data_IF_797920944275
#
_entry.id   IF_797920944275
#
_cell.length_a   1.000
_cell.length_b   1.000
_cell.length_c   1.000
_cell.angle_alpha   90.00
_cell.angle_beta   90.00
_cell.angle_gamma   90.00
#
_symmetry.space_group_name_H-M   'P 1'
#
loop_
_entity.id
_entity.type
_entity.pdbx_description
1 polymer ?
#
# COMPACT_ATOMS: atom_id res chain seq x y z
N UNK A 1 -15.00 -29.46 5.00
CA UNK A 1 -14.10 -28.51 3.66
C UNK A 1 -12.64 -28.54 4.67
N UNK A 2 -11.50 -28.91 4.04
CA UNK A 2 -10.43 -28.79 5.18
C UNK A 2 -9.80 -27.27 4.81
N UNK A 3 -9.23 -26.51 5.78
CA UNK A 3 -8.72 -25.54 5.39
C UNK A 3 -7.44 -25.68 4.65
N UNK A 4 -6.81 -26.90 4.52
CA UNK A 4 -5.86 -26.99 3.45
C UNK A 4 -6.14 -26.97 2.05
N UNK A 5 -7.47 -26.94 1.92
CA UNK A 5 -8.13 -26.85 0.70
C UNK A 5 -8.30 -25.33 0.21
N UNK A 6 -8.25 -23.91 0.74
CA UNK A 6 -8.62 -23.01 1.03
C UNK A 6 -7.25 -22.77 0.58
N UNK A 7 -6.23 -22.52 1.28
CA UNK A 7 -4.83 -22.12 1.09
C UNK A 7 -4.60 -23.29 0.07
N UNK A 8 -4.30 -24.20 -0.51
CA UNK A 8 -4.51 -24.78 -1.71
C UNK A 8 -4.72 -24.30 -2.80
N UNK A 9 -6.05 -23.55 -2.69
CA UNK A 9 -6.50 -22.62 -4.02
C UNK A 9 -5.83 -21.44 -3.76
N UNK A 10 -5.94 -20.23 -2.70
CA UNK A 10 -5.29 -19.28 -2.76
C UNK A 10 -3.43 -19.46 -3.18
N UNK A 11 -2.89 -20.41 -3.17
CA UNK A 11 -1.65 -20.60 -3.75
C UNK A 11 -1.29 -20.70 -5.37
N UNK A 12 -2.73 -21.80 -5.66
CA UNK A 12 -3.13 -22.16 -6.94
C UNK A 12 -3.31 -20.85 -7.88
N UNK A 13 -4.24 -19.16 -7.16
CA UNK A 13 -4.33 -18.33 -7.36
C UNK A 13 -3.55 -17.28 -7.90
N UNK A 14 -2.56 -17.67 -6.63
CA UNK A 14 -1.48 -16.59 -6.76
C UNK A 14 -0.03 -16.80 -7.61
N UNK A 15 0.20 -18.45 -8.06
CA UNK A 15 0.56 -18.77 -9.08
C UNK A 15 0.46 -19.07 -10.35
N UNK A 16 -1.08 -18.94 -10.94
CA UNK A 16 -1.60 -19.16 -11.98
C UNK A 16 -1.54 -20.44 -12.86
N UNK A 17 -0.52 -21.05 -11.88
CA UNK A 17 -0.51 -22.57 -12.71
C UNK A 17 -0.18 -23.66 -11.34
N UNK A 18 -1.46 -24.56 -11.85
CA UNK A 18 -1.32 -25.83 -11.21
C UNK A 18 -0.24 -26.61 -11.19
N UNK A 19 1.15 -26.75 -11.86
CA UNK A 19 2.06 -27.39 -11.61
C UNK A 19 3.15 -26.92 -11.17
N UNK A 20 3.09 -25.46 -11.22
CA UNK A 20 3.88 -24.43 -9.97
C UNK A 20 3.51 -24.35 -8.49
N UNK A 21 2.04 -24.33 -8.54
CA UNK A 21 1.89 -24.64 -6.99
C UNK A 21 2.07 -25.77 -6.49
N UNK A 22 1.57 -27.08 -7.17
CA UNK A 22 1.60 -27.50 -6.29
C UNK A 22 3.22 -28.62 -6.54
N UNK A 23 4.29 -27.76 -6.80
CA UNK A 23 5.75 -28.02 -6.42
C UNK A 23 5.92 -27.16 -5.37
N UNK A 24 5.28 -25.67 -4.95
CA UNK A 24 4.93 -25.20 -3.79
C UNK A 24 5.11 -25.40 -2.70
N UNK A 25 3.54 -26.51 -2.90
CA UNK A 25 2.72 -26.96 -2.10
C UNK A 25 3.67 -28.50 -1.50
N UNK A 26 4.19 -29.37 -2.18
CA UNK A 26 4.79 -30.01 -2.32
C UNK A 26 3.76 -31.64 -2.21
N UNK A 27 3.22 -31.21 -3.52
CA UNK A 27 2.15 -32.37 -3.43
C UNK A 27 2.27 -32.27 -5.02
N UNK A 28 1.21 -33.70 -5.60
CA UNK A 28 1.10 -33.58 -6.53
C UNK A 28 0.41 -33.05 -7.27
N UNK A 29 0.42 -32.83 -8.29
CA UNK A 29 -0.36 -31.96 -9.18
C UNK A 29 -1.53 -32.90 -9.74
N UNK A 30 -1.86 -33.42 -9.56
CA UNK A 30 -3.67 -34.48 -9.85
C UNK A 30 -4.55 -34.49 -8.45
N UNK A 31 -3.62 -34.52 -7.36
CA UNK A 31 -4.37 -34.18 -6.19
C UNK A 31 -4.64 -32.67 -5.82
N UNK A 32 -3.68 -31.98 -6.23
CA UNK A 32 -4.06 -30.62 -6.21
C UNK A 32 -5.39 -30.05 -7.17
N UNK A 33 -5.92 -30.89 -8.41
CA UNK A 33 -6.24 -30.46 -9.46
C UNK A 33 -7.71 -31.00 -8.93
N UNK A 34 -7.49 -32.37 -7.96
CA UNK A 34 -9.31 -32.91 -7.53
C UNK A 34 -9.34 -32.18 -6.50
N UNK A 35 -8.78 -31.82 -5.20
CA UNK A 35 -8.91 -30.92 -4.36
C UNK A 35 -10.02 -28.97 -5.10
N UNK A 36 -8.73 -28.67 -6.14
CA UNK A 36 -10.12 -27.62 -6.98
C UNK A 36 -11.30 -28.30 -7.58
N UNK A 37 -11.61 -28.94 -8.25
CA UNK A 37 -12.84 -29.36 -8.53
C UNK A 37 -13.62 -30.09 -7.52
N UNK A 38 -13.17 -30.02 -6.32
CA UNK A 38 -13.77 -30.42 -4.96
C UNK A 38 -14.83 -29.44 -4.89
N UNK A 39 -13.54 -28.28 -4.24
CA UNK A 39 -14.40 -26.61 -4.52
C UNK A 39 -15.34 -26.52 -5.64
N UNK A 40 -15.07 -26.79 -6.23
CA UNK A 40 -16.12 -26.40 -7.83
C UNK A 40 -17.18 -27.03 -7.46
N UNK A 41 -17.30 -28.41 -7.00
CA UNK A 41 -18.57 -29.02 -7.19
C UNK A 41 -18.89 -28.95 -5.88
N UNK A 42 -18.08 -28.43 -4.67
CA UNK A 42 -19.20 -28.35 -3.16
C UNK A 42 -20.19 -27.46 -4.20
N UNK A 43 -19.31 -25.87 -4.63
CA UNK A 43 -20.25 -24.43 -4.37
C UNK A 43 -21.42 -24.56 -5.82
N UNK A 44 -21.08 -25.37 -6.44
CA UNK A 44 -21.47 -25.50 -8.23
C UNK A 44 -21.23 -24.51 -9.22
N UNK A 45 -19.97 -23.69 -8.84
CA UNK A 45 -19.44 -22.73 -9.95
C UNK A 45 -18.09 -22.97 -10.28
N UNK A 46 -17.65 -22.45 -11.28
CA UNK A 46 -16.38 -23.05 -11.54
C UNK A 46 -15.36 -21.48 -11.43
N UNK A 47 -14.47 -21.92 -10.39
CA UNK A 47 -13.41 -21.15 -10.10
C UNK A 47 -12.33 -20.95 -10.88
N UNK A 48 -11.48 -21.13 -11.58
CA UNK A 48 -10.92 -21.18 -12.59
C UNK A 48 -11.29 -21.17 -14.26
N UNK A 49 -10.58 -20.45 -15.07
CA UNK A 49 -10.97 -20.48 -16.50
C UNK A 49 -9.44 -21.06 -16.98
N UNK A 50 -9.26 -21.84 -17.60
CA UNK A 50 -8.36 -22.73 -18.60
C UNK A 50 -8.26 -22.43 -19.49
N UNK A 51 -7.68 -21.57 -20.44
CA UNK A 51 -6.81 -20.97 -21.78
C UNK A 51 -6.80 -22.29 -22.55
N UNK A 52 -7.50 -22.61 -23.52
CA UNK A 52 -6.80 -23.81 -24.66
C UNK A 52 -5.33 -23.07 -24.46
N UNK A 53 -4.56 -24.03 -25.14
CA UNK A 53 -2.75 -23.84 -25.44
C UNK A 53 -2.31 -22.87 -24.30
N UNK A 54 -2.43 -22.67 -23.07
CA UNK A 54 -1.63 -21.74 -22.10
C UNK A 54 -1.61 -22.56 -20.75
N UNK A 55 -0.32 -22.82 -20.66
CA UNK A 55 -0.13 -23.57 -19.07
C UNK A 55 -0.33 -22.33 -17.97
N UNK A 56 -1.39 -21.40 -18.43
CA UNK A 56 -1.65 -20.39 -17.38
C UNK A 56 -3.59 -20.40 -16.99
N UNK A 57 -3.60 -20.30 -16.18
CA UNK A 57 -4.98 -20.30 -15.78
C UNK A 57 -4.73 -19.38 -14.99
N UNK A 58 -7.01 -18.33 -14.84
CA UNK A 58 -7.30 -16.89 -14.51
C UNK A 58 -8.20 -17.52 -13.93
N UNK A 59 -8.45 -16.59 -12.30
CA UNK A 59 -9.67 -16.78 -11.50
C UNK A 59 -10.89 -16.29 -12.82
N UNK A 60 -12.31 -16.89 -12.53
CA UNK A 60 -13.63 -16.34 -12.98
C UNK A 60 -13.87 -15.14 -11.52
N UNK A 61 -15.25 -14.39 -12.08
CA UNK A 61 -15.62 -13.48 -11.37
C UNK A 61 -15.91 -14.57 -9.55
N UNK A 62 -16.34 -15.42 -10.10
CA UNK A 62 -17.37 -16.55 -8.76
C UNK A 62 -15.48 -17.09 -7.96
N UNK A 63 -13.96 -16.82 -8.75
CA UNK A 63 -12.78 -17.64 -8.48
C UNK A 63 -12.36 -15.98 -7.41
N UNK A 64 -12.67 -15.16 -7.90
CA UNK A 64 -11.86 -13.64 -7.65
C UNK A 64 -13.01 -13.74 -5.90
N UNK A 65 -13.96 -13.50 -5.89
CA UNK A 65 -14.97 -14.16 -4.72
C UNK A 65 -14.06 -14.80 -3.77
N UNK A 66 -14.65 -15.97 -4.17
CA UNK A 66 -13.51 -17.13 -3.23
C UNK A 66 -12.58 -16.92 -2.91
N UNK A 67 -11.78 -16.17 -3.54
CA UNK A 67 -9.88 -15.85 -3.23
C UNK A 67 -10.35 -14.78 -2.43
N UNK A 68 -10.97 -13.90 -2.30
CA UNK A 68 -11.30 -13.11 -0.77
C UNK A 68 -11.37 -13.95 0.62
N UNK A 69 -12.80 -14.39 0.21
CA UNK A 69 -13.30 -15.01 1.45
C UNK A 69 -12.53 -16.51 1.97
N UNK A 70 -11.83 -16.90 0.84
CA UNK A 70 -10.80 -18.33 1.39
C UNK A 70 -10.05 -17.51 1.95
N UNK A 71 -8.73 -16.03 1.84
CA UNK A 71 -7.96 -15.27 2.53
C UNK A 71 -8.35 -15.28 3.80
N UNK A 72 -9.75 -14.58 3.78
CA UNK A 72 -10.22 -14.48 5.64
C UNK A 72 -10.44 -15.73 6.42
N UNK A 73 -11.26 -16.24 5.54
CA UNK A 73 -11.45 -17.37 6.38
C UNK A 73 -9.60 -18.73 7.00
N UNK A 74 -8.83 -18.34 6.44
CA UNK A 74 -7.36 -18.89 6.29
C UNK A 74 -6.82 -18.05 7.45
N UNK A 75 -7.50 -16.29 7.44
CA UNK A 75 -6.67 -15.52 8.53
C UNK A 75 -6.99 -15.76 9.61
N UNK A 76 -8.66 -15.92 10.08
CA UNK A 76 -9.68 -16.58 10.89
C UNK A 76 -8.98 -17.43 12.02
N UNK A 77 -8.55 -18.80 11.24
CA UNK A 77 -8.34 -19.95 11.58
C UNK A 77 -6.84 -19.53 11.73
N UNK A 78 -5.70 -19.13 11.32
CA UNK A 78 -4.59 -18.50 11.89
C UNK A 78 -4.74 -17.79 13.30
N UNK A 79 -5.85 -16.55 13.26
CA UNK A 79 -6.15 -16.09 14.26
C UNK A 79 -6.70 -16.80 15.68
N UNK A 80 -7.06 -17.74 15.45
CA UNK A 80 -7.84 -18.99 16.39
C UNK A 80 -6.31 -19.81 17.11
N UNK A 81 -5.68 -20.36 16.04
CA UNK A 81 -4.88 -20.54 16.63
C UNK A 81 -3.38 -20.06 17.10
N UNK A 82 -3.19 -18.65 17.22
CA UNK A 82 -2.52 -18.09 17.68
C UNK A 82 -3.32 -17.70 19.13
N UNK A 83 -4.71 -17.68 19.06
CA UNK A 83 -5.46 -17.11 20.71
C UNK A 83 -5.40 -18.12 21.15
N UNK A 84 -5.34 -19.67 20.59
CA UNK A 84 -4.98 -20.72 21.62
C UNK A 84 -3.88 -20.80 22.02
N UNK A 85 -2.50 -20.72 21.34
CA UNK A 85 -1.41 -20.80 22.11
C UNK A 85 -1.03 -19.42 23.03
N UNK A 86 -1.95 -18.38 22.89
CA UNK A 86 -1.78 -17.31 24.08
C UNK A 86 -2.56 -17.66 25.34
N UNK A 87 -3.06 -18.45 25.45
CA UNK A 87 -3.88 -18.67 27.27
C UNK A 87 -2.81 -19.44 27.77
N UNK A 88 -1.08 -19.30 27.13
CA UNK A 88 -0.46 -19.78 28.46
C UNK A 88 0.99 -18.34 28.33
N UNK A 89 0.60 -17.57 27.21
CA UNK A 89 1.71 -16.24 27.17
C UNK A 89 0.72 -15.15 27.02
N UNK A 90 1.31 -13.68 27.72
CA UNK A 90 0.96 -12.42 27.57
C UNK A 90 1.07 -12.13 25.97
N UNK A 91 -0.41 -11.61 25.76
CA UNK A 91 0.15 -10.80 23.91
C UNK A 91 0.79 -11.59 22.87
N UNK A 92 0.60 -13.23 22.48
CA UNK A 92 1.12 -13.42 21.35
C UNK A 92 0.02 -13.42 20.43
N UNK A 93 0.96 -12.76 19.18
CA UNK A 93 -0.06 -12.41 17.78
C UNK A 93 0.70 -12.19 16.77
N UNK A 94 0.04 -12.28 15.22
CA UNK A 94 0.65 -11.38 14.53
C UNK A 94 0.48 -10.51 13.84
N UNK A 95 0.82 -8.94 14.27
CA UNK A 95 0.13 -7.55 13.10
C UNK A 95 0.87 -7.90 12.26
N UNK A 96 -0.31 -7.33 11.05
CA UNK A 96 0.42 -7.25 9.30
C UNK A 96 0.12 -5.74 9.25
N UNK A 97 1.20 -5.44 8.62
CA UNK A 97 1.36 -4.01 8.15
C UNK A 97 1.20 -3.55 6.63
N UNK A 98 0.78 -3.10 6.07
CA UNK A 98 1.11 -2.40 4.29
C UNK A 98 1.47 -0.55 4.77
N UNK A 99 2.45 -0.38 4.02
CA UNK A 99 2.79 1.12 4.36
C UNK A 99 3.21 1.78 3.03
N UNK A 100 2.96 2.94 2.79
CA UNK A 100 3.16 3.81 1.69
C UNK A 100 5.03 3.54 1.87
N UNK A 101 5.70 3.50 0.56
CA UNK A 101 7.41 3.03 0.74
C UNK A 101 8.11 4.28 1.17
N UNK A 102 7.68 5.77 0.71
CA UNK A 102 8.69 6.49 1.17
C UNK A 102 7.97 7.16 2.52
N UNK A 103 7.01 6.07 2.76
CA UNK A 103 6.69 5.99 4.66
C UNK A 103 6.82 5.16 5.60
N UNK A 104 7.71 4.40 5.45
CA UNK A 104 8.22 3.09 5.82
C UNK A 104 8.96 3.50 6.92
N UNK A 105 10.20 4.29 6.92
CA UNK A 105 10.73 4.59 7.80
C UNK A 105 10.42 5.24 8.61
N UNK A 106 9.24 6.28 8.93
CA UNK A 106 8.64 7.53 9.41
C UNK A 106 7.75 6.38 10.45
N UNK A 107 7.41 5.18 9.39
CA UNK A 107 5.83 4.48 10.46
C UNK A 107 6.63 3.61 11.34
N UNK A 108 7.69 3.25 11.02
CA UNK A 108 9.11 2.19 11.93
C UNK A 108 9.23 2.83 13.45
N UNK A 109 9.66 4.06 12.54
CA UNK A 109 10.33 4.58 13.85
C UNK A 109 9.25 5.66 14.85
N UNK A 110 8.50 6.17 14.66
CA UNK A 110 7.25 6.97 14.88
C UNK A 110 6.47 5.85 15.92
N UNK A 111 5.61 4.94 14.92
CA UNK A 111 4.65 3.84 15.77
C UNK A 111 5.28 2.82 15.60
N UNK A 112 6.03 1.84 14.80
CA UNK A 112 5.92 0.57 15.41
C UNK A 112 7.13 -0.38 16.17
N UNK A 113 8.34 0.28 16.09
CA UNK A 113 9.23 0.21 16.99
C UNK A 113 8.36 0.29 18.24
N UNK A 114 8.65 1.89 18.47
CA UNK A 114 8.19 1.83 20.22
C UNK A 114 6.64 1.20 20.70
N UNK A 115 6.10 0.64 19.55
CA UNK A 115 5.37 -0.11 20.38
C UNK A 115 5.10 -1.62 19.94
N UNK A 116 6.68 -2.28 19.52
CA UNK A 116 7.09 -3.25 19.29
C UNK A 116 8.24 -3.59 20.57
N UNK A 117 8.71 -2.49 21.27
CA UNK A 117 9.36 -2.58 22.30
C UNK A 117 8.72 -2.81 23.60
N UNK A 118 7.11 -2.32 23.50
CA UNK A 118 6.60 -2.39 24.53
C UNK A 118 5.87 -4.07 24.65
N UNK A 119 5.70 -5.01 23.43
CA UNK A 119 4.86 -5.78 23.27
C UNK A 119 5.91 -7.24 22.78
N UNK A 120 7.11 -7.39 23.78
CA UNK A 120 7.84 -8.40 22.87
C UNK A 120 7.59 -9.72 22.71
N UNK A 121 6.42 -9.84 22.46
CA UNK A 121 5.78 -11.63 22.18
C UNK A 121 5.18 -11.28 20.82
N UNK A 122 4.89 -10.08 20.44
CA UNK A 122 3.93 -10.02 19.47
C UNK A 122 4.84 -10.05 17.63
N UNK A 123 4.78 -10.80 16.81
CA UNK A 123 5.50 -10.75 15.79
C UNK A 123 4.78 -10.22 14.75
N UNK A 124 5.52 -9.39 13.78
CA UNK A 124 5.09 -8.32 13.05
C UNK A 124 5.50 -8.72 11.32
N UNK A 125 4.79 -9.04 10.21
CA UNK A 125 5.08 -8.60 8.91
C UNK A 125 4.34 -7.58 8.19
N UNK A 126 5.63 -6.88 7.53
CA UNK A 126 5.64 -5.37 6.94
C UNK A 126 5.46 -5.66 5.46
N UNK A 127 4.58 -4.71 4.73
CA UNK A 127 4.82 -4.56 3.40
C UNK A 127 4.78 -3.46 2.52
N UNK A 128 5.49 -2.92 1.70
CA UNK A 128 5.82 -1.95 1.22
C UNK A 128 4.70 -2.01 0.03
N UNK A 129 4.09 -1.19 -0.18
CA UNK A 129 2.74 -1.79 -1.59
C UNK A 129 2.16 0.10 -1.66
N UNK A 130 1.44 0.09 -2.81
CA UNK A 130 1.21 1.00 -3.72
C UNK A 130 -0.60 1.43 -2.88
N UNK A 131 -1.34 2.40 -3.08
CA UNK A 131 -2.37 2.32 -2.66
C UNK A 131 -3.48 1.27 -2.90
N UNK A 132 -3.26 1.10 -4.02
CA UNK A 132 -4.24 -0.24 -4.78
C UNK A 132 -4.05 -1.22 -4.07
N UNK A 133 -2.57 -1.62 -4.05
CA UNK A 133 -2.47 -2.78 -3.59
C UNK A 133 -2.70 -2.56 -1.83
N UNK A 134 -2.71 -1.79 -0.76
CA UNK A 134 -2.96 -1.52 0.20
C UNK A 134 -4.50 -1.89 0.33
N UNK A 135 -5.38 -1.49 -0.17
CA UNK A 135 -6.51 -1.30 -0.52
C UNK A 135 -7.45 -3.02 -0.32
N UNK A 136 -6.72 -3.66 -1.58
CA UNK A 136 -6.96 -4.88 -2.32
C UNK A 136 -6.44 -6.30 -0.96
N UNK A 137 -5.05 -6.00 -0.24
CA UNK A 137 -4.73 -6.06 0.97
C UNK A 137 -5.78 -6.32 2.14
N UNK A 138 -6.41 -5.41 2.34
CA UNK A 138 -7.51 -4.87 3.40
C UNK A 138 -8.70 -5.54 3.08
N UNK A 139 -9.38 -5.60 2.21
CA UNK A 139 -10.59 -6.22 1.74
C UNK A 139 -10.31 -7.25 1.53
N UNK A 140 -8.87 -8.16 1.15
CA UNK A 140 -8.53 -9.54 1.17
C UNK A 140 -8.77 -9.87 3.03
N UNK A 141 -8.19 -8.94 3.61
CA UNK A 141 -7.99 -9.33 5.42
C UNK A 141 -6.28 -9.89 5.11
N UNK A 142 -5.68 -9.62 4.14
CA UNK A 142 -4.30 -10.55 4.85
C UNK A 142 -3.15 -8.93 5.29
N UNK A 143 -3.64 -8.15 5.67
CA UNK A 143 -3.56 -6.95 6.57
C UNK A 143 -4.31 -6.42 7.26
N UNK A 144 -3.49 -6.29 8.73
CA UNK A 144 -4.62 -5.52 9.54
C UNK A 144 -4.61 -3.67 9.41
N UNK A 145 -3.33 -3.66 9.07
CA UNK A 145 -3.43 -1.62 9.08
C UNK A 145 -2.84 -1.55 7.76
N UNK A 146 -3.39 -0.60 7.32
CA UNK A 146 -2.52 -0.19 5.94
C UNK A 146 -2.25 1.73 6.52
N UNK A 147 -1.34 1.64 6.46
CA UNK A 147 -0.60 3.46 6.20
C UNK A 147 -0.49 3.95 5.24
N UNK A 148 -1.40 5.23 4.65
CA UNK A 148 -0.93 5.31 3.32
C UNK A 148 -0.90 7.38 3.37
N UNK A 149 -0.05 7.91 2.61
CA UNK A 149 0.21 8.84 2.00
C UNK A 149 -0.79 9.93 1.25
N UNK A 150 -1.61 9.12 0.73
CA UNK A 150 -2.81 8.80 0.03
C UNK A 150 -3.89 8.09 0.20
N UNK A 151 -5.07 8.87 -0.03
CA UNK A 151 -6.62 8.22 -0.49
C UNK A 151 -6.62 6.84 -0.70
N UNK A 152 -6.99 6.11 0.01
CA UNK A 152 -7.36 4.43 -0.45
C UNK A 152 -8.78 4.77 -1.36
N UNK A 153 -8.14 3.98 -2.69
CA UNK A 153 -9.66 4.41 -3.92
C UNK A 153 -11.02 4.41 -3.25
N UNK A 154 -11.63 3.04 -2.09
CA UNK A 154 -12.85 2.70 -1.66
C UNK A 154 -12.34 3.16 0.16
N UNK A 155 -11.95 4.67 0.27
CA UNK A 155 -11.59 4.86 1.17
C UNK A 155 -12.87 4.98 2.03
N UNK A 156 -13.87 4.99 1.88
CA UNK A 156 -15.34 5.08 2.52
C UNK A 156 -15.44 3.58 3.25
N UNK A 157 -15.16 2.73 2.87
CA UNK A 157 -15.28 0.99 3.38
C UNK A 157 -14.42 0.92 4.20
N UNK A 158 -13.44 1.61 4.83
CA UNK A 158 -12.48 1.48 5.95
C UNK A 158 -12.66 2.62 7.03
N UNK A 159 -12.71 2.17 8.44
CA UNK A 159 -11.97 3.17 9.75
C UNK A 159 -10.95 3.68 9.33
N UNK A 160 -10.66 4.89 9.66
CA UNK A 160 -9.74 5.66 9.39
C UNK A 160 -9.01 6.86 10.71
N UNK A 161 -8.35 6.86 11.03
CA UNK A 161 -6.84 8.03 11.56
C UNK A 161 -6.42 8.29 10.55
N UNK A 162 -6.33 9.63 10.76
CA UNK A 162 -5.56 11.19 10.12
C UNK A 162 -4.27 11.46 11.02
N UNK A 163 -3.14 11.43 10.31
CA UNK A 163 -2.31 11.65 11.29
C UNK A 163 -1.64 13.30 11.22
N UNK A 164 -1.49 13.50 9.96
CA UNK A 164 -1.17 14.52 10.03
C UNK A 164 -0.81 15.00 7.75
N UNK A 165 -0.73 15.85 7.36
CA UNK A 165 -1.10 16.29 6.41
C UNK A 165 0.80 16.48 5.71
N UNK A 166 0.91 16.25 4.32
CA UNK A 166 1.86 16.29 3.42
C UNK A 166 1.12 17.27 2.27
N UNK A 167 2.40 18.40 2.30
CA UNK A 167 1.91 19.72 1.22
C UNK A 167 2.94 18.63 0.04
N UNK A 168 2.91 20.08 -0.98
CA UNK A 168 3.70 19.46 -2.49
C UNK A 168 4.48 20.47 -2.13
N UNK A 169 5.65 20.33 -2.50
CA UNK A 169 7.15 21.06 -2.91
C UNK A 169 7.87 20.66 -4.23
N UNK A 170 8.14 22.21 -4.15
CA UNK A 170 9.09 22.00 -5.69
C UNK A 170 10.66 22.17 -4.82
N UNK A 171 11.14 21.05 -5.55
CA UNK A 171 12.62 20.51 -5.18
C UNK A 171 13.45 20.99 -6.81
N UNK A 172 14.64 21.39 -6.68
CA UNK A 172 15.51 22.13 -7.53
C UNK A 172 16.85 22.23 -7.25
N UNK A 173 17.69 21.50 -8.10
CA UNK A 173 18.99 21.77 -7.65
C UNK A 173 19.57 23.69 -7.68
N UNK A 174 20.37 23.88 -6.64
CA UNK A 174 20.96 25.24 -6.71
C UNK A 174 21.12 25.89 -8.42
N UNK A 175 22.20 25.09 -8.76
CA UNK A 175 22.66 25.76 -10.38
C UNK A 175 21.14 25.89 -11.41
N UNK A 176 20.31 25.13 -11.13
CA UNK A 176 19.21 25.54 -11.93
C UNK A 176 18.28 26.45 -12.04
N UNK A 177 18.53 26.98 -13.58
CA UNK A 177 17.43 28.52 -13.33
C UNK A 177 15.94 28.21 -13.68
N UNK A 178 16.02 28.91 -12.68
CA UNK A 178 14.01 28.92 -12.36
C UNK A 178 13.22 30.07 -12.45
N UNK A 179 12.14 30.65 -13.43
CA UNK A 179 11.90 31.92 -12.91
C UNK A 179 11.55 32.91 -12.21
N UNK A 180 11.21 31.84 -10.88
CA UNK A 180 10.59 32.30 -9.85
C UNK A 180 11.35 32.14 -8.35
N UNK A 181 12.86 32.20 -8.64
CA UNK A 181 14.07 32.27 -7.98
C UNK A 181 13.51 32.79 -6.77
N UNK A 182 13.69 33.65 -6.63
CA UNK A 182 12.62 34.95 -5.54
C UNK A 182 11.52 35.01 -5.04
N UNK A 183 10.49 33.62 -5.36
CA UNK A 183 9.43 33.50 -4.43
C UNK A 183 9.70 32.32 -3.47
N UNK A 184 9.27 32.83 -2.38
CA UNK A 184 8.88 31.45 -1.16
C UNK A 184 8.29 30.71 -1.03
N UNK A 185 7.11 30.89 -1.84
CA UNK A 185 5.83 29.91 -2.21
C UNK A 185 5.35 30.10 -3.83
N UNK A 186 4.98 29.08 -4.37
CA UNK A 186 5.00 29.05 -5.83
C UNK A 186 3.64 28.76 -6.04
N UNK A 187 2.71 29.19 -6.50
CA UNK A 187 1.34 29.12 -7.23
C UNK A 187 1.35 28.11 -8.24
N UNK A 188 0.71 26.87 -8.74
CA UNK A 188 0.77 26.27 -9.94
C UNK A 188 0.73 26.89 -11.26
N UNK A 189 0.65 28.33 -11.49
CA UNK A 189 1.11 28.87 -12.53
C UNK A 189 2.68 29.22 -12.58
N UNK A 190 2.74 29.09 -11.24
CA UNK A 190 4.64 29.21 -11.67
C UNK A 190 5.21 27.93 -12.36
N UNK A 191 4.70 27.03 -12.40
CA UNK A 191 5.30 25.94 -12.65
C UNK A 191 5.16 25.33 -14.21
N UNK A 192 4.65 26.37 -15.04
CA UNK A 192 4.32 26.63 -16.59
C UNK A 192 5.80 26.61 -17.38
N UNK A 193 5.92 26.04 -18.26
CA UNK A 193 7.05 25.74 -19.09
C UNK A 193 8.37 25.24 -18.20
N UNK A 194 8.50 24.65 -16.79
CA UNK A 194 9.45 24.46 -16.55
C UNK A 194 9.53 22.72 -16.78
N UNK A 195 10.50 22.23 -16.38
CA UNK A 195 10.52 20.98 -16.89
C UNK A 195 10.22 19.99 -15.31
N UNK A 196 9.01 19.25 -15.30
CA UNK A 196 8.75 19.04 -14.66
C UNK A 196 9.10 17.09 -13.75
N UNK A 197 9.81 16.81 -12.79
CA UNK A 197 9.92 15.43 -12.24
C UNK A 197 8.96 15.25 -11.17
N UNK A 198 8.23 13.92 -11.43
CA UNK A 198 7.20 13.76 -10.13
C UNK A 198 7.11 11.99 -10.41
N UNK A 199 6.33 11.47 -9.26
CA UNK A 199 5.90 10.32 -8.93
C UNK A 199 4.85 10.49 -9.13
N UNK A 200 3.88 8.65 -9.77
CA UNK A 200 3.08 8.82 -10.76
C UNK A 200 1.14 9.57 -9.65
N UNK A 201 1.61 8.95 -8.23
CA UNK A 201 0.78 10.15 -7.40
C UNK A 201 0.59 11.12 -6.95
N UNK A 202 1.70 12.04 -7.13
CA UNK A 202 1.78 13.59 -7.43
C UNK A 202 1.78 13.77 -8.23
N UNK A 203 1.80 13.17 -9.66
CA UNK A 203 1.55 13.62 -11.12
C UNK A 203 0.10 13.75 -11.31
N UNK A 204 -1.01 12.62 -10.55
CA UNK A 204 -2.16 12.01 -10.66
C UNK A 204 -2.95 13.73 -10.07
N UNK A 205 -2.45 14.03 -9.10
CA UNK A 205 -3.28 14.87 -8.48
C UNK A 205 -2.73 16.45 -9.23
N UNK A 206 -1.43 16.79 -9.46
CA UNK A 206 -0.87 17.71 -10.29
C UNK A 206 -1.90 17.87 -11.47
N UNK A 207 -1.78 17.16 -11.98
CA UNK A 207 -2.66 17.19 -13.50
C UNK A 207 -4.12 17.68 -13.04
N UNK A 208 -4.62 17.33 -12.63
CA UNK A 208 -6.18 18.08 -12.44
C UNK A 208 -5.76 19.24 -11.68
N UNK A 209 -4.98 19.69 -10.59
CA UNK A 209 -4.79 21.18 -10.37
C UNK A 209 -4.31 21.63 -11.96
N UNK A 210 -3.40 21.49 -12.87
CA UNK A 210 -3.25 21.92 -13.75
C UNK A 210 -4.39 23.02 -14.56
N UNK A 211 -5.46 22.02 -14.52
CA UNK A 211 -6.41 21.83 -15.45
C UNK A 211 -7.15 23.30 -14.77
N UNK A 212 -7.36 23.51 -13.56
CA UNK A 212 -7.98 24.21 -12.82
C UNK A 212 -7.16 25.45 -13.24
N UNK A 213 -6.02 25.96 -13.35
CA UNK A 213 -5.31 27.07 -13.68
C UNK A 213 -4.79 27.54 -15.11
N UNK A 214 -5.35 26.26 -16.17
CA UNK A 214 -5.41 26.33 -17.35
C UNK A 214 -3.33 26.07 -17.82
N UNK A 215 -2.97 25.48 -16.68
CA UNK A 215 -1.75 25.46 -17.20
C UNK A 215 -1.47 24.21 -17.95
N UNK A 216 -0.07 23.97 -18.81
CA UNK A 216 -0.16 22.99 -19.43
C UNK A 216 1.52 22.69 -18.63
N UNK A 217 1.37 21.57 -17.95
CA UNK A 217 2.91 21.04 -17.44
C UNK A 217 3.54 20.67 -18.52
N UNK A 218 4.93 20.84 -18.63
CA UNK A 218 6.03 20.54 -19.51
C UNK A 218 6.48 19.25 -18.83
N UNK A 219 6.60 18.04 -18.45
CA UNK A 219 6.52 16.60 -17.58
C UNK A 219 7.85 16.14 -18.21
N UNK A 220 9.09 16.01 -17.67
CA UNK A 220 10.40 15.77 -18.08
C UNK A 220 10.74 14.18 -17.96
N UNK A 221 9.88 13.80 -16.21
CA UNK A 221 10.35 12.77 -16.09
C UNK A 221 8.82 12.22 -15.05
N UNK A 222 8.87 10.93 -15.34
CA UNK A 222 7.68 10.34 -14.10
C UNK A 222 8.26 9.27 -13.77
N UNK A 223 8.05 8.96 -12.30
CA UNK A 223 9.02 7.70 -11.77
C UNK A 223 7.86 6.78 -10.53
N UNK A 224 7.88 6.06 -10.25
CA UNK A 224 7.47 5.29 -9.02
C UNK A 224 7.22 5.73 -7.79
N UNK A 225 8.73 6.27 -7.50
CA UNK A 225 8.94 6.54 -6.17
C UNK A 225 9.38 8.44 -6.49
N UNK A 226 8.96 9.51 -5.17
CA UNK A 226 9.75 10.68 -4.79
C UNK A 226 11.05 10.74 -4.77
N UNK A 227 11.66 9.79 -4.86
CA UNK A 227 13.48 9.57 -4.62
C UNK A 227 13.42 9.55 -6.34
N UNK A 228 12.72 8.69 -7.20
CA UNK A 228 13.85 9.00 -7.92
C UNK A 228 13.73 10.25 -8.93
N UNK A 229 12.08 11.44 -8.05
CA UNK A 229 11.97 12.23 -9.22
C UNK A 229 12.67 13.07 -8.83
N UNK A 230 13.09 13.18 -7.26
CA UNK A 230 14.85 13.86 -6.63
C UNK A 230 15.63 14.06 -6.92
N UNK A 231 16.03 12.32 -7.35
CA UNK A 231 17.51 12.17 -7.79
C UNK A 231 17.57 13.00 -8.99
N UNK A 232 16.23 12.83 -10.05
CA UNK A 232 16.47 13.60 -11.45
C UNK A 232 16.94 14.77 -11.54
N UNK A 233 15.78 15.36 -10.50
CA UNK A 233 16.07 17.00 -10.39
C UNK A 233 17.31 17.19 -9.27
N UNK A 234 18.21 16.84 -8.69
CA UNK A 234 19.15 16.90 -8.15
C UNK A 234 20.59 16.89 -9.18
N UNK A 235 20.02 16.54 -10.39
CA UNK A 235 21.06 16.14 -12.00
C UNK A 235 21.19 17.38 -12.33
N UNK A 236 20.39 18.63 -12.05
CA UNK A 236 19.92 19.88 -12.83
C UNK A 236 19.74 19.59 -14.21
N UNK A 237 18.65 18.50 -14.30
CA UNK A 237 17.36 18.19 -15.62
C UNK A 237 16.07 18.81 -15.34
N UNK A 238 16.22 19.19 -14.49
CA UNK A 238 14.11 19.52 -14.17
C UNK A 238 14.20 20.50 -12.02
N UNK A 239 12.66 20.16 -12.14
CA UNK A 239 12.23 20.78 -10.94
C UNK A 239 11.41 19.12 -10.35
N UNK A 240 11.49 18.93 -9.06
CA UNK A 240 10.99 17.49 -8.69
C UNK A 240 9.59 18.31 -8.21
N UNK A 241 8.27 17.80 -8.35
CA UNK A 241 7.52 17.96 -7.20
C UNK A 241 6.56 17.16 -6.50
N UNK A 242 6.82 17.18 -5.83
CA UNK A 242 6.26 15.93 -4.70
C UNK A 242 5.84 16.25 -3.49
N UNK A 243 5.36 15.39 -2.93
CA UNK A 243 4.47 15.56 -1.54
C UNK A 243 5.54 15.37 -0.19
N UNK A 244 5.73 15.94 0.48
CA UNK A 244 6.59 16.09 1.48
C UNK A 244 6.47 16.53 3.09
N UNK A 245 6.84 16.27 4.13
CA UNK A 245 6.57 16.94 5.69
C UNK A 245 6.98 18.08 5.46
N UNK A 246 6.72 19.09 6.02
CA UNK A 246 7.65 19.96 6.46
C UNK A 246 9.13 20.00 7.16
N UNK A 247 9.02 18.96 8.19
CA UNK A 247 10.35 18.83 8.16
C UNK A 247 10.97 17.56 7.99
N UNK A 248 10.28 17.06 6.81
CA UNK A 248 11.75 16.44 5.91
C UNK A 248 12.97 16.70 5.58
N UNK A 249 14.43 16.48 5.27
CA UNK A 249 15.30 16.92 4.79
C UNK A 249 15.62 17.27 3.53
N UNK A 250 15.95 18.48 3.34
CA UNK A 250 16.28 18.98 1.86
C UNK A 250 17.88 18.61 1.84
N UNK A 251 17.75 17.77 0.44
CA UNK A 251 19.02 17.58 0.17
C UNK A 251 20.43 18.60 -0.47
N UNK A 252 21.92 18.21 -0.18
CA UNK A 252 22.41 19.29 0.35
C UNK A 252 22.50 20.87 -0.36
N UNK A 253 22.31 20.26 -2.10
CA UNK A 253 22.36 20.23 -3.05
C UNK A 253 21.01 21.24 -3.83
N UNK A 254 20.19 21.18 -3.26
CA UNK A 254 18.82 21.24 -3.32
C UNK A 254 17.94 22.52 -2.72
N UNK A 255 17.03 22.98 -3.49
CA UNK A 255 16.22 23.93 -2.81
C UNK A 255 14.77 23.54 -2.73
N UNK A 256 14.32 24.16 -1.63
CA UNK A 256 12.79 23.78 -1.85
C UNK A 256 11.82 24.61 -1.33
N UNK A 257 11.03 24.94 -2.57
CA UNK A 257 9.70 25.91 -2.61
C UNK A 257 8.41 25.12 -2.27
N UNK A 258 7.33 25.71 -1.28
CA UNK A 258 5.83 24.93 -1.47
C UNK A 258 5.07 25.65 -2.18
N UNK A 259 4.79 24.57 -2.95
CA UNK A 259 3.36 25.04 -3.75
C UNK A 259 2.14 24.84 -3.07
N UNK A 260 1.72 25.99 -3.18
CA UNK A 260 0.58 26.54 -2.48
C UNK A 260 -1.34 26.24 -3.51
N UNK A 261 -1.55 25.06 -3.12
CA UNK A 261 -3.33 25.29 -3.47
C UNK A 261 -4.05 24.25 -2.44
N UNK A 262 -5.06 24.15 -2.41
CA UNK A 262 -5.85 24.00 -1.43
C UNK A 262 -6.11 22.23 -1.70
N UNK A 263 -5.69 21.84 -2.94
CA UNK A 263 -5.96 20.48 -3.13
C UNK A 263 -5.06 19.64 -3.38
N UNK A 264 -3.77 20.49 -2.93
CA UNK A 264 -2.49 20.10 -3.30
C UNK A 264 -1.59 19.69 -1.92
N UNK A 265 -2.13 18.34 -1.28
CA UNK A 265 -1.66 17.65 -0.48
C UNK A 265 -2.46 15.82 -0.06
N UNK A 266 -1.68 15.63 0.43
CA UNK A 266 -1.89 14.29 0.85
C UNK A 266 -2.33 14.08 2.37
N UNK A 267 -2.80 13.69 2.70
CA UNK A 267 -3.30 13.15 4.56
C UNK A 267 -2.55 11.75 4.58
N UNK A 268 -1.48 11.64 5.48
CA UNK A 268 -1.35 10.66 5.98
C UNK A 268 -2.38 9.66 6.82
N UNK A 269 -2.81 8.73 6.42
CA UNK A 269 -4.17 8.10 7.18
C UNK A 269 -3.80 5.93 7.51
N UNK A 270 -3.76 6.02 8.69
CA UNK A 270 -4.20 4.66 8.79
C UNK A 270 -5.51 4.25 8.55
N UNK A 271 -5.46 3.38 7.91
CA UNK A 271 -6.84 2.52 7.49
C UNK A 271 -7.00 0.95 8.03
N UNK A 272 -8.12 0.55 8.46
CA UNK A 272 -8.31 -0.58 8.56
C UNK A 272 -9.85 -1.28 8.47
N UNK A 273 -10.31 -2.84 8.26
CA UNK A 273 -11.84 -3.00 7.66
C UNK A 273 -12.33 -2.32 8.98
N UNK A 274 -13.49 -2.24 8.41
CA UNK A 274 -14.40 -2.20 9.48
C UNK A 274 -15.34 -3.68 9.45
N UNK A 275 -15.14 -4.36 8.46
CA UNK A 275 -16.15 -5.53 8.63
C UNK A 275 -15.35 -6.49 8.84
N UNK A 276 -13.80 -6.42 9.91
CA UNK A 276 -13.60 -7.58 10.39
C UNK A 276 -13.72 -6.98 11.94
N UNK A 277 -13.67 -8.20 12.93
CA UNK A 277 -13.14 -7.77 14.38
C UNK A 277 -11.42 -7.76 14.40
N UNK A 278 -10.73 -7.00 14.64
CA UNK A 278 -9.43 -6.84 15.21
C UNK A 278 -8.84 -7.91 16.32
N UNK A 279 -7.42 -8.25 15.96
CA UNK A 279 -7.55 -8.96 16.86
C UNK A 279 -6.68 -8.59 18.03
N UNK A 280 -6.44 -9.25 19.39
CA UNK A 280 -6.19 -8.58 20.64
C UNK A 280 -5.00 -7.52 20.21
N UNK A 281 -3.78 -7.91 19.58
CA UNK A 281 -2.85 -7.77 19.29
C UNK A 281 -3.19 -6.01 18.28
N UNK A 282 -3.71 -6.37 17.20
CA UNK A 282 -3.90 -5.11 16.10
C UNK A 282 -5.05 -4.14 17.36
N UNK A 283 -5.93 -4.55 18.30
CA UNK A 283 -6.50 -3.63 18.75
C UNK A 283 -5.82 -2.75 20.02
N UNK A 284 -4.63 -3.41 21.08
CA UNK A 284 -3.85 -2.91 21.14
C UNK A 284 -2.77 -1.64 20.61
N UNK A 285 -2.12 -2.15 19.38
CA UNK A 285 -1.96 -1.59 18.45
C UNK A 285 -2.54 -0.17 18.29
N UNK A 286 -3.75 -0.31 17.94
CA UNK A 286 -4.67 0.42 17.56
C UNK A 286 -4.85 1.82 18.92
N UNK A 287 -4.79 1.48 20.11
CA UNK A 287 -4.86 2.14 21.59
C UNK A 287 -3.60 2.73 21.26
N UNK A 288 -2.55 2.38 21.19
CA UNK A 288 -1.22 2.84 21.15
C UNK A 288 -1.17 3.64 20.00
N UNK A 289 -1.33 3.63 19.15
CA UNK A 289 -1.37 4.65 17.55
C UNK A 289 -2.04 6.13 18.45
N UNK A 290 -3.32 5.73 18.98
CA UNK A 290 -4.32 6.92 19.20
C UNK A 290 -3.62 7.87 20.05
N UNK A 291 -2.51 7.07 21.13
CA UNK A 291 -1.74 8.30 22.04
C UNK A 291 -0.36 8.66 21.56
N UNK A 292 -0.27 8.61 20.57
CA UNK A 292 0.78 8.70 19.66
C UNK A 292 1.02 9.96 18.87
N UNK A 293 -0.45 9.80 17.94
CA UNK A 293 -0.98 11.31 17.13
C UNK A 293 -1.25 12.62 17.06
#
# INVERSE_FOLDING_TARGET
MDFAFYRNFITVAETGNLSAAAKRLGIVQPALSAQIKAIERNYGVQLFKMQRGKRHIELTEAGETFLQQARQLCNTEDDISLRMQAFGRRAAGTLRFSVSHVRTDYFLRSYLIPFAKENPGISYQFHDATVEQQQQQLEAGSIDFAFANAPLPAAHNFATIKVQRENFYAFYNTGFAVPWANKSMLSPEDLAGVPLCCNYGSYALLRNVFKDYAVKPNVAFIATTAESALTFATSGLGVAVVAALDGDAVPQEMVRRQLVDDKLHFDQTLYWSKGYKLSPAAEGFLEFFRKHI
#
